data_IF_323899544474
#
_entry.id   IF_323899544474
#
_cell.length_a   1.000
_cell.length_b   1.000
_cell.length_c   1.000
_cell.angle_alpha   90.00
_cell.angle_beta   90.00
_cell.angle_gamma   90.00
#
_symmetry.space_group_name_H-M   'P 1'
#
loop_
_entity.id
_entity.type
_entity.pdbx_description
1 polymer ?
#
# COMPACT_ATOMS: atom_id res chain seq x y z
N UNK A 1 -7.57 -10.25 1.30
CA UNK A 1 -6.72 -11.01 2.50
C UNK A 1 -5.44 -12.16 1.41
N UNK A 2 -6.07 -12.94 0.53
CA UNK A 2 -5.32 -13.71 -0.31
C UNK A 2 -4.24 -12.96 -0.76
N UNK A 3 -4.14 -11.64 -1.59
CA UNK A 3 -3.53 -11.15 -1.91
C UNK A 3 -2.01 -10.77 -1.43
N UNK A 4 -2.37 -10.23 -0.21
CA UNK A 4 -1.64 -9.89 0.50
C UNK A 4 -0.51 -11.43 1.66
N UNK A 5 -0.74 -12.31 1.63
CA UNK A 5 -0.62 -13.52 1.49
C UNK A 5 0.42 -14.13 0.73
N UNK A 6 -0.19 -14.29 -0.69
CA UNK A 6 0.97 -14.57 -2.00
C UNK A 6 1.86 -13.73 -2.28
N UNK A 7 1.85 -12.04 -1.79
CA UNK A 7 3.33 -11.37 -1.42
C UNK A 7 4.13 -11.76 -0.29
N UNK A 8 3.55 -12.34 0.60
CA UNK A 8 4.52 -12.17 1.82
C UNK A 8 5.06 -13.73 1.62
N UNK A 9 4.35 -14.50 0.78
CA UNK A 9 4.84 -15.92 1.11
C UNK A 9 6.12 -15.74 -0.31
N UNK A 10 5.78 -15.37 -1.36
CA UNK A 10 6.51 -14.87 -2.46
C UNK A 10 7.91 -14.56 -1.85
N UNK A 11 7.80 -12.96 -0.84
CA UNK A 11 8.61 -12.70 -0.27
C UNK A 11 9.54 -13.36 0.08
N UNK A 12 9.09 -13.83 1.32
CA UNK A 12 9.98 -14.94 2.16
C UNK A 12 10.51 -16.13 1.28
N UNK A 13 10.11 -16.81 0.52
CA UNK A 13 9.83 -18.13 0.26
C UNK A 13 11.39 -17.85 -0.60
N UNK A 14 11.10 -16.53 -1.96
CA UNK A 14 12.18 -16.07 -2.89
C UNK A 14 13.36 -15.73 -1.92
N UNK A 15 13.50 -15.04 -0.52
CA UNK A 15 14.56 -14.41 -0.79
C UNK A 15 15.23 -14.95 1.18
N UNK A 16 14.27 -15.66 1.98
CA UNK A 16 14.20 -16.26 2.94
C UNK A 16 14.39 -17.68 3.12
N UNK A 17 14.00 -18.31 2.05
CA UNK A 17 13.24 -19.66 2.11
C UNK A 17 14.28 -20.77 1.06
N UNK A 18 14.33 -21.89 1.32
CA UNK A 18 14.67 -22.47 0.43
C UNK A 18 15.49 -22.04 -0.92
N UNK A 19 15.03 -21.47 -1.37
CA UNK A 19 14.96 -21.02 -2.70
C UNK A 19 15.75 -19.61 -2.83
N UNK A 20 15.84 -18.93 -1.59
CA UNK A 20 16.39 -17.77 -1.37
C UNK A 20 17.72 -17.82 -1.66
N UNK A 21 18.75 -19.41 -1.35
CA UNK A 21 19.98 -19.63 -2.02
C UNK A 21 20.41 -19.26 -3.38
N UNK A 22 19.61 -19.64 -4.46
CA UNK A 22 19.24 -19.76 -5.87
C UNK A 22 19.26 -18.06 -5.88
N UNK A 23 18.26 -17.11 -5.26
CA UNK A 23 17.91 -15.73 -5.77
C UNK A 23 19.35 -14.56 -5.52
N UNK A 24 20.10 -15.74 -4.53
CA UNK A 24 21.44 -14.73 -3.93
C UNK A 24 22.57 -15.14 -5.13
N UNK A 25 22.67 -16.65 -5.26
CA UNK A 25 23.75 -16.75 -6.22
C UNK A 25 23.45 -15.98 -8.05
N UNK A 26 22.36 -15.35 -8.30
CA UNK A 26 22.23 -14.86 -9.57
C UNK A 26 23.35 -13.57 -9.39
N UNK A 27 23.71 -13.65 -10.73
CA UNK A 27 24.97 -12.19 -10.65
C UNK A 27 24.05 -11.22 -10.81
N UNK A 28 22.82 -11.08 -10.08
CA UNK A 28 21.92 -9.58 -9.77
C UNK A 28 22.14 -9.01 -8.66
N UNK A 29 22.07 -7.23 -8.80
CA UNK A 29 22.39 -6.71 -7.16
C UNK A 29 21.32 -6.63 -6.57
N UNK A 30 21.62 -6.94 -5.50
CA UNK A 30 20.69 -7.06 -4.30
C UNK A 30 19.58 -6.03 -4.34
N UNK A 31 19.77 -4.97 -4.93
CA UNK A 31 18.80 -3.66 -5.69
C UNK A 31 17.65 -4.26 -6.60
N UNK A 32 17.99 -4.76 -7.34
CA UNK A 32 16.82 -5.49 -8.63
C UNK A 32 16.42 -6.38 -8.34
N UNK A 33 16.95 -7.26 -7.11
CA UNK A 33 15.84 -8.53 -6.47
C UNK A 33 15.47 -7.61 -5.79
N UNK A 34 15.35 -7.25 -4.86
CA UNK A 34 14.50 -6.39 -3.71
C UNK A 34 13.72 -5.55 -4.90
N UNK A 35 13.90 -4.64 -5.91
CA UNK A 35 12.77 -4.12 -6.77
C UNK A 35 11.81 -4.67 -7.61
N UNK A 36 12.46 -5.97 -7.93
CA UNK A 36 11.91 -6.48 -8.96
C UNK A 36 10.66 -7.42 -8.13
N UNK A 37 10.82 -7.90 -6.76
CA UNK A 37 10.02 -8.28 -6.27
C UNK A 37 8.94 -7.29 -5.63
N UNK A 38 9.00 -6.09 -5.00
CA UNK A 38 7.96 -4.93 -5.19
C UNK A 38 7.00 -4.53 -6.19
N UNK A 39 7.80 -4.51 -7.75
CA UNK A 39 6.76 -3.95 -8.72
C UNK A 39 6.10 -5.21 -8.77
N UNK A 40 6.39 -6.38 -8.92
CA UNK A 40 5.60 -7.50 -9.06
C UNK A 40 4.44 -7.43 -7.98
N UNK A 41 4.82 -7.58 -6.69
CA UNK A 41 3.73 -6.80 -5.52
C UNK A 41 2.86 -5.73 -5.96
N UNK A 42 3.64 -4.34 -6.29
CA UNK A 42 2.84 -3.45 -6.69
C UNK A 42 1.54 -3.45 -7.90
N UNK A 43 2.40 -4.42 -8.35
CA UNK A 43 1.40 -4.46 -10.09
C UNK A 43 -0.08 -5.36 -9.75
N UNK A 44 0.34 -6.84 -8.45
CA UNK A 44 -0.79 -7.47 -8.03
C UNK A 44 -1.76 -6.92 -7.11
N UNK A 45 -1.11 -6.11 -6.61
CA UNK A 45 -2.42 -5.02 -5.64
C UNK A 45 -2.84 -3.86 -6.20
N UNK A 46 -2.57 -3.28 -7.33
CA UNK A 46 -3.38 -2.46 -8.42
C UNK A 46 -4.41 -3.23 -9.18
N UNK A 47 -4.07 -4.24 -9.45
CA UNK A 47 -4.72 -5.25 -10.25
C UNK A 47 -5.93 -5.64 -9.01
N UNK A 48 -5.50 -5.98 -8.17
CA UNK A 48 -6.59 -6.48 -7.05
C UNK A 48 -7.52 -5.47 -6.59
N UNK A 49 -6.84 -4.37 -6.59
CA UNK A 49 -7.79 -3.06 -6.29
C UNK A 49 -8.87 -2.76 -7.45
N UNK A 50 -8.62 -2.81 -8.71
CA UNK A 50 -8.97 -2.75 -9.68
C UNK A 50 -10.30 -3.75 -9.90
N UNK A 51 -10.05 -4.96 -9.79
CA UNK A 51 -11.18 -6.00 -9.56
C UNK A 51 -12.19 -5.49 -8.32
N UNK A 52 -11.81 -5.07 -7.05
CA UNK A 52 -12.53 -4.41 -5.96
C UNK A 52 -13.55 -3.50 -6.90
N UNK A 53 -13.31 -2.18 -7.13
CA UNK A 53 -13.65 -1.37 -7.67
C UNK A 53 -14.94 -1.71 -9.17
N UNK A 54 -14.43 -2.23 -9.41
CA UNK A 54 -15.32 -3.46 -10.88
C UNK A 54 -16.15 -4.29 -9.84
N UNK A 55 -15.77 -5.09 -8.77
CA UNK A 55 -16.91 -5.55 -8.44
C UNK A 55 -18.13 -4.99 -7.41
N UNK A 56 -17.62 -4.21 -6.88
CA UNK A 56 -18.56 -2.90 -6.55
C UNK A 56 -19.12 -1.86 -7.51
N UNK A 57 -18.80 -2.06 -8.51
CA UNK A 57 -19.60 -0.82 -9.29
C UNK A 57 -20.79 -2.18 -10.08
N UNK A 58 -20.34 -3.29 -10.62
CA UNK A 58 -21.11 -4.16 -10.66
C UNK A 58 -22.59 -4.63 -9.76
N UNK A 59 -22.20 -4.65 -8.68
CA UNK A 59 -22.84 -4.99 -7.16
C UNK A 59 -24.23 -3.61 -7.55
N UNK A 60 -23.23 -2.39 -7.64
CA UNK A 60 -24.55 -1.37 -8.30
C UNK A 60 -25.35 -1.65 -9.05
N UNK A 61 -25.10 -1.64 -10.01
CA UNK A 61 -25.55 -2.07 -11.26
C UNK A 61 -26.57 -2.84 -11.09
N UNK A 62 -26.24 -4.10 -10.67
CA UNK A 62 -27.30 -5.29 -10.20
C UNK A 62 -28.38 -5.16 -8.89
N UNK A 63 -27.94 -4.69 -8.00
CA UNK A 63 -29.01 -4.11 -6.94
C UNK A 63 -29.83 -2.84 -7.56
N UNK A 64 -29.64 -2.18 -8.51
CA UNK A 64 -30.15 -0.60 -8.90
C UNK A 64 -31.27 -1.52 -9.81
N UNK A 65 -30.98 -2.62 -10.65
CA UNK A 65 -31.82 -3.35 -11.81
C UNK A 65 -33.25 -4.11 -11.02
N UNK A 66 -32.46 -4.56 -9.71
CA UNK A 66 -33.39 -5.57 -9.19
C UNK A 66 -34.50 -4.70 -8.21
N UNK A 67 -33.77 -3.59 -7.95
CA UNK A 67 -34.72 -2.78 -6.94
C UNK A 67 -35.71 -0.96 -7.91
N UNK A 68 -35.24 -1.89 -9.15
CA UNK A 68 -35.92 -0.68 -10.42
C UNK A 68 -35.93 1.09 -10.00
N UNK A 69 -34.71 0.88 -9.44
CA UNK A 69 -34.44 2.65 -9.25
C UNK A 69 -33.68 2.73 -10.34
N UNK A 70 -33.81 3.84 -10.90
CA UNK A 70 -33.01 4.88 -10.98
C UNK A 70 -31.52 5.15 -11.11
N UNK A 71 -30.65 4.36 -11.84
CA UNK A 71 -29.54 4.48 -11.65
C UNK A 71 -28.34 6.09 -12.21
N UNK A 72 -29.26 6.43 -13.01
CA UNK A 72 -28.91 7.98 -13.57
C UNK A 72 -28.36 8.86 -12.67
N UNK A 73 -28.64 9.42 -11.42
CA UNK A 73 -27.65 9.55 -9.97
C UNK A 73 -26.67 9.44 -9.92
N UNK A 74 -26.43 7.90 -9.47
CA UNK A 74 -25.18 7.48 -9.39
C UNK A 74 -24.14 8.01 -10.18
N UNK A 75 -24.43 7.52 -11.47
CA UNK A 75 -23.84 8.00 -13.00
C UNK A 75 -22.94 9.11 -12.57
N UNK A 76 -24.03 10.54 -12.37
CA UNK A 76 -24.02 11.66 -12.69
C UNK A 76 -22.55 11.90 -11.35
N UNK A 77 -23.07 11.35 -10.24
CA UNK A 77 -22.11 11.63 -8.47
C UNK A 77 -20.66 11.10 -9.01
N UNK A 78 -20.46 9.88 -10.17
CA UNK A 78 -19.27 9.22 -10.36
C UNK A 78 -18.37 10.23 -11.45
N UNK A 79 -19.41 10.50 -12.56
CA UNK A 79 -18.54 11.67 -13.56
C UNK A 79 -18.37 12.90 -12.70
N UNK A 80 -19.20 13.51 -12.20
CA UNK A 80 -18.89 15.05 -10.87
C UNK A 80 -17.63 14.12 -10.30
N UNK A 81 -17.38 13.25 -9.20
CA UNK A 81 -15.75 13.12 -8.90
C UNK A 81 -15.13 13.18 -9.61
N UNK A 82 -15.15 12.68 -10.34
CA UNK A 82 -13.75 12.52 -11.60
C UNK A 82 -13.45 14.20 -12.47
N UNK A 83 -14.72 14.94 -12.03
CA UNK A 83 -14.17 16.06 -12.91
C UNK A 83 -13.15 17.06 -11.99
N UNK A 84 -13.36 16.68 -10.91
CA UNK A 84 -12.59 17.29 -9.84
C UNK A 84 -11.08 16.80 -9.51
N UNK A 85 -10.34 18.06 -9.71
CA UNK A 85 -8.67 17.71 -9.26
C UNK A 85 -8.84 16.63 -7.88
N UNK A 86 -9.19 17.14 -7.03
CA UNK A 86 -9.07 15.88 -5.82
C UNK A 86 -9.44 14.41 -6.09
N UNK A 87 -9.94 13.92 -7.20
CA UNK A 87 -10.02 12.41 -7.27
C UNK A 87 -8.75 12.32 -7.87
N UNK A 88 -7.81 12.81 -8.73
CA UNK A 88 -6.50 12.50 -9.19
C UNK A 88 -5.75 12.19 -7.92
N UNK A 89 -5.55 13.62 -6.80
CA UNK A 89 -4.69 13.56 -5.47
C UNK A 89 -4.79 12.17 -4.41
N UNK A 90 -5.88 11.50 -4.88
CA UNK A 90 -6.87 10.78 -4.03
C UNK A 90 -6.15 9.44 -4.94
N UNK A 91 -6.06 8.98 -5.88
CA UNK A 91 -5.72 8.07 -6.86
C UNK A 91 -4.21 8.34 -6.63
N UNK A 92 -3.25 9.49 -6.91
CA UNK A 92 -1.70 9.36 -6.47
C UNK A 92 -1.81 8.97 -4.81
N UNK A 93 -2.24 9.44 -4.11
CA UNK A 93 -1.95 9.19 -2.66
C UNK A 93 -2.44 7.75 -2.22
N UNK A 94 -3.40 6.96 -2.63
CA UNK A 94 -3.47 5.63 -2.77
C UNK A 94 -2.97 4.35 -3.62
N UNK A 95 -1.48 4.82 -4.06
CA UNK A 95 -0.97 4.19 -5.03
C UNK A 95 0.36 4.19 -4.01
N UNK A 96 0.46 5.29 -3.69
CA UNK A 96 1.90 5.93 -2.59
C UNK A 96 1.88 4.81 -1.45
N UNK A 97 0.52 4.96 -0.53
CA UNK A 97 -0.24 4.37 0.29
C UNK A 97 0.20 2.30 0.17
N UNK A 98 0.14 2.18 -0.89
CA UNK A 98 -0.34 0.57 -1.00
C UNK A 98 1.28 0.24 -1.06
N UNK A 99 2.13 1.46 -2.05
CA UNK A 99 3.39 0.60 -2.44
C UNK A 99 4.22 0.77 -0.58
N UNK A 100 4.03 2.14 0.05
CA UNK A 100 4.38 1.83 1.56
C UNK A 100 4.09 0.79 2.26
N UNK A 101 2.27 0.43 2.38
CA UNK A 101 2.06 -1.29 2.85
C UNK A 101 3.11 -2.99 2.31
N UNK A 102 3.12 -2.47 1.16
CA UNK A 102 4.27 -3.65 0.43
C UNK A 102 5.28 -3.80 1.34
N UNK A 103 6.35 -2.46 1.65
CA UNK A 103 7.28 -2.12 1.83
C UNK A 103 7.22 -2.34 3.73
N UNK A 104 5.98 -2.33 4.29
CA UNK A 104 5.73 -2.26 5.28
C UNK A 104 5.73 -4.13 5.75
N UNK A 105 5.90 -4.82 4.87
CA UNK A 105 5.35 -6.53 4.95
C UNK A 105 7.17 -6.49 4.94
N UNK A 106 7.39 -6.60 4.03
CA UNK A 106 8.76 -6.30 3.34
C UNK A 106 10.32 -6.19 5.21
N UNK A 107 9.76 -4.88 5.51
CA UNK A 107 10.71 -4.63 6.73
C UNK A 107 10.48 -5.36 8.15
N UNK A 108 9.29 -5.63 7.99
CA UNK A 108 8.36 -6.84 8.90
C UNK A 108 9.03 -7.95 9.28
N UNK A 109 9.08 -8.48 7.64
CA UNK A 109 10.27 -9.58 7.26
C UNK A 109 11.52 -10.11 7.72
N UNK A 110 11.96 -9.03 6.98
CA UNK A 110 13.21 -8.88 7.09
C UNK A 110 14.02 -8.32 8.78
N UNK A 111 13.28 -7.54 9.65
CA UNK A 111 13.62 -7.81 11.40
C UNK A 111 13.49 -8.83 11.59
N UNK A 112 11.96 -9.87 11.32
CA UNK A 112 11.95 -10.96 11.55
C UNK A 112 13.23 -12.22 12.08
N UNK A 113 13.68 -11.79 10.55
CA UNK A 113 14.89 -12.79 10.23
C UNK A 113 16.30 -12.52 11.18
N UNK A 114 16.28 -11.44 11.69
CA UNK A 114 17.56 -11.47 12.64
C UNK A 114 17.63 -12.03 13.73
N UNK A 115 16.27 -12.91 14.01
CA UNK A 115 16.26 -13.46 15.00
C UNK A 115 16.03 -15.23 14.86
N UNK A 116 17.12 -15.64 15.74
CA UNK A 116 17.24 -17.07 15.22
C UNK A 116 15.83 -18.02 15.57
N UNK A 117 15.25 -17.70 16.84
CA UNK A 117 13.92 -18.52 17.16
C UNK A 117 13.02 -17.43 16.85
N UNK A 118 12.10 -18.74 16.54
CA UNK A 118 10.81 -18.13 16.52
C UNK A 118 10.50 -17.11 15.50
N UNK A 119 11.07 -16.86 14.23
CA UNK A 119 11.20 -15.66 13.39
C UNK A 119 10.15 -15.59 12.46
N UNK A 120 9.20 -15.71 12.39
CA UNK A 120 7.20 -16.03 11.59
C UNK A 120 7.09 -15.17 12.39
N UNK A 121 6.82 -15.32 14.16
CA UNK A 121 6.25 -14.85 14.96
C UNK A 121 6.76 -13.28 15.83
N UNK A 122 8.13 -13.33 15.34
CA UNK A 122 8.70 -11.68 15.61
C UNK A 122 8.25 -11.07 14.32
N UNK A 123 8.65 -11.60 13.55
CA UNK A 123 7.68 -10.99 11.88
C UNK A 123 6.60 -10.33 12.29
N UNK A 124 5.78 -11.19 12.96
CA UNK A 124 4.07 -10.44 13.22
C UNK A 124 4.56 -9.47 14.09
N UNK A 125 5.28 -9.53 15.35
CA UNK A 125 5.43 -8.64 16.33
C UNK A 125 5.80 -7.36 15.77
N UNK A 126 6.63 -7.48 14.78
CA UNK A 126 7.48 -6.17 14.43
C UNK A 126 6.32 -5.73 13.45
N UNK A 127 5.63 -6.42 13.19
CA UNK A 127 4.60 -5.47 11.54
C UNK A 127 3.50 -4.95 12.48
N UNK A 128 2.93 -5.44 13.89
CA UNK A 128 1.77 -4.74 14.77
C UNK A 128 2.99 -3.32 15.17
N UNK A 129 4.23 -3.73 15.68
CA UNK A 129 4.76 -2.45 16.35
C UNK A 129 4.89 -1.36 15.25
N UNK A 130 5.53 -1.70 14.30
CA UNK A 130 5.66 -0.80 12.88
C UNK A 130 4.49 0.04 12.60
N UNK A 131 3.23 -0.98 12.43
CA UNK A 131 2.14 -0.29 12.15
C UNK A 131 1.37 0.94 13.64
N UNK A 132 1.76 0.74 14.33
CA UNK A 132 1.28 1.62 15.76
C UNK A 132 2.08 3.09 15.63
N UNK A 133 3.78 2.68 15.56
CA UNK A 133 4.34 3.82 14.98
C UNK A 133 4.07 4.48 14.03
N UNK A 134 3.70 4.21 13.05
CA UNK A 134 3.49 4.74 11.84
C UNK A 134 2.31 5.13 11.79
N UNK A 135 1.19 4.88 12.16
CA UNK A 135 0.16 5.72 12.72
C UNK A 135 -0.31 6.21 13.65
N UNK A 136 0.75 6.42 14.48
CA UNK A 136 0.88 7.84 15.22
C UNK A 136 1.17 8.72 14.88
N UNK A 137 2.46 8.62 13.89
CA UNK A 137 3.30 9.96 13.25
C UNK A 137 2.25 10.10 11.93
N UNK A 138 1.64 8.89 11.30
CA UNK A 138 0.41 9.30 10.31
C UNK A 138 -0.70 10.13 10.27
N UNK A 139 -1.23 10.14 11.53
CA UNK A 139 -2.23 11.01 12.70
C UNK A 139 -1.84 12.48 12.16
N UNK A 140 -0.53 12.77 12.52
CA UNK A 140 0.29 14.02 12.37
C UNK A 140 0.09 14.54 10.68
N UNK A 141 0.05 14.10 9.85
CA UNK A 141 0.19 14.21 8.40
C UNK A 141 -0.70 14.13 7.59
N UNK A 142 -2.15 13.35 8.11
CA UNK A 142 -2.93 12.95 7.43
C UNK A 142 -3.87 14.33 6.61
N UNK A 143 -3.89 13.86 5.64
CA UNK A 143 -4.56 15.26 4.63
C UNK A 143 -6.50 15.20 4.47
N UNK A 144 -6.71 13.69 5.21
CA UNK A 144 -8.43 13.71 5.59
C UNK A 144 -8.56 13.75 7.32
N UNK A 145 -7.81 13.98 8.03
CA UNK A 145 -7.86 14.67 9.55
C UNK A 145 -8.68 15.70 9.85
N UNK A 146 -9.22 16.53 8.93
CA UNK A 146 -10.35 16.72 9.26
C UNK A 146 -11.31 16.62 8.57
N UNK A 147 -12.14 15.60 8.95
CA UNK A 147 -13.53 14.78 8.08
C UNK A 147 -14.59 16.25 8.05
N UNK A 148 -14.71 17.12 8.70
CA UNK A 148 -16.00 17.83 8.84
C UNK A 148 -15.52 19.25 8.09
N UNK A 149 -13.97 19.52 7.65
CA UNK A 149 -13.81 20.35 6.29
C UNK A 149 -13.78 19.30 5.14
N UNK A 150 -13.61 18.41 4.93
CA UNK A 150 -13.67 17.25 3.60
C UNK A 150 -15.16 17.55 3.61
N UNK A 151 -16.01 17.33 4.52
CA UNK A 151 -17.46 17.00 4.52
C UNK A 151 -18.33 18.25 3.63
N UNK A 152 -18.02 19.70 4.51
CA UNK A 152 -18.12 20.81 4.27
C UNK A 152 -17.85 21.52 2.40
N UNK A 153 -16.69 20.89 2.05
CA UNK A 153 -16.27 21.31 0.72
C UNK A 153 -16.79 20.91 0.29
N UNK A 154 -17.24 18.91 0.06
CA UNK A 154 -17.97 18.47 -0.83
C UNK A 154 -19.24 18.87 -0.63
N UNK A 155 -20.00 19.71 0.62
CA UNK A 155 -21.08 20.26 0.35
C UNK A 155 -21.27 21.40 -0.22
N UNK A 156 -20.25 22.42 -0.42
CA UNK A 156 -20.22 23.59 -0.38
C UNK A 156 -19.58 23.99 -1.92
N UNK A 157 -19.06 23.37 -2.55
CA UNK A 157 -18.53 22.91 -4.07
C UNK A 157 -17.02 23.28 -3.75
N UNK A 158 -16.31 23.88 -2.71
CA UNK A 158 -14.80 24.03 -2.68
C UNK A 158 -14.09 22.86 -2.71
N UNK A 159 -14.18 21.88 -3.21
CA UNK A 159 -13.44 20.72 -3.22
C UNK A 159 -11.99 20.91 -3.97
N UNK A 160 -11.97 21.65 -5.23
CA UNK A 160 -10.29 21.51 -5.16
C UNK A 160 -9.27 22.42 -4.91
N UNK A 161 -9.66 23.00 -3.72
CA UNK A 161 -9.08 23.73 -2.62
C UNK A 161 -7.73 22.67 -1.58
N UNK A 162 -8.99 21.50 -1.74
CA UNK A 162 -8.60 20.28 -0.61
C UNK A 162 -7.21 19.61 -1.33
N UNK A 163 -6.57 19.51 -2.83
CA UNK A 163 -6.03 19.18 -3.00
C UNK A 163 -4.20 19.08 -2.93
N UNK A 164 -4.28 20.30 -2.42
CA UNK A 164 -3.07 20.49 -1.91
C UNK A 164 -2.33 19.97 -0.45
N UNK A 165 -3.35 20.16 0.21
CA UNK A 165 -3.24 19.29 1.49
C UNK A 165 -2.99 17.64 1.52
N UNK A 166 -2.86 17.26 0.68
CA UNK A 166 -2.55 15.75 0.00
C UNK A 166 -0.97 15.41 0.48
N UNK A 167 -0.16 16.81 -0.06
CA UNK A 167 1.04 17.07 -0.03
C UNK A 167 1.95 17.08 0.99
N UNK A 168 1.35 17.19 1.98
CA UNK A 168 2.20 16.49 3.50
C UNK A 168 2.02 15.41 3.48
N UNK A 169 0.85 14.44 3.21
CA UNK A 169 0.65 12.86 3.34
C UNK A 169 1.74 12.10 2.28
N UNK A 170 1.55 12.73 0.91
CA UNK A 170 2.54 11.93 0.15
C UNK A 170 3.73 12.42 0.08
N UNK A 171 4.42 13.66 1.02
CA UNK A 171 5.84 13.30 1.68
C UNK A 171 6.13 12.37 2.59
N UNK A 172 5.36 12.30 3.12
CA UNK A 172 5.02 11.24 4.30
C UNK A 172 5.50 9.87 3.43
N UNK A 173 4.69 9.23 2.62
CA UNK A 173 4.31 7.83 2.34
C UNK A 173 5.82 8.41 1.46
N UNK A 174 6.56 8.60 0.78
CA UNK A 174 7.61 8.48 0.46
C UNK A 174 9.09 8.61 1.48
N UNK A 175 9.19 9.43 2.55
CA UNK A 175 9.85 9.17 3.52
C UNK A 175 9.73 7.43 4.01
N UNK A 176 8.80 7.09 4.36
CA UNK A 176 8.16 5.91 4.87
C UNK A 176 8.96 5.02 3.69
N UNK A 177 8.73 5.18 2.30
CA UNK A 177 8.96 3.88 1.02
C UNK A 177 10.43 4.22 1.26
N UNK A 178 11.35 4.92 1.21
CA UNK A 178 12.73 5.04 0.88
C UNK A 178 13.23 4.88 2.45
N UNK A 179 13.13 5.09 3.77
CA UNK A 179 13.28 4.53 4.97
C UNK A 179 13.27 3.13 5.35
N UNK A 180 12.22 2.55 4.81
CA UNK A 180 11.46 1.05 4.71
C UNK A 180 12.79 0.13 3.64
N UNK A 181 12.50 0.90 2.32
CA UNK A 181 13.75 0.47 1.45
C UNK A 181 15.21 0.25 1.94
N UNK A 182 15.93 1.03 2.91
CA UNK A 182 17.14 1.13 3.07
C UNK A 182 17.53 0.36 3.98
N UNK A 183 16.30 0.00 4.90
CA UNK A 183 16.10 -0.72 6.34
C UNK A 183 15.96 -2.12 5.49
N UNK A 184 15.43 -2.56 4.42
CA UNK A 184 15.77 -3.98 3.80
C UNK A 184 16.79 -4.63 3.07
N UNK A 185 17.35 -3.35 2.46
CA UNK A 185 18.41 -3.23 1.88
C UNK A 185 20.04 -3.63 2.85
N UNK A 186 19.79 -2.97 3.96
CA UNK A 186 20.79 -3.39 4.99
C UNK A 186 21.04 -4.10 5.95
N UNK A 187 19.56 -4.59 6.19
CA UNK A 187 19.56 -5.87 7.06
C UNK A 187 20.02 -7.34 5.83
N UNK A 188 19.08 -6.89 4.47
CA UNK A 188 19.78 -8.10 3.53
C UNK A 188 21.21 -8.45 3.19
N UNK A 189 22.09 -7.20 3.34
CA UNK A 189 23.50 -6.88 2.80
C UNK A 189 24.37 -7.14 3.90
N UNK A 190 24.18 -6.68 5.12
CA UNK A 190 25.16 -6.44 6.54
C UNK A 190 24.80 -7.56 7.31
N UNK A 191 23.68 -7.79 8.06
CA UNK A 191 23.03 -8.69 8.87
C UNK A 191 22.50 -10.27 8.58
N UNK A 192 22.40 -10.25 7.11
CA UNK A 192 21.74 -11.85 7.06
C UNK A 192 23.11 -12.21 6.19
N UNK A 193 23.68 -12.70 7.27
CA UNK A 193 25.19 -14.23 6.64
C UNK A 193 23.92 -15.08 5.80
N UNK A 194 23.53 -15.15 4.39
CA UNK A 194 23.15 -15.99 3.79
C UNK A 194 24.22 -17.00 2.89
N UNK A 195 25.18 -16.88 3.41
CA UNK A 195 26.64 -17.84 2.80
C UNK A 195 26.40 -19.35 3.83
#
# INVERSE_FOLDING_TARGET
>A
LSNYYIIIRRFYSNLYGREGYLTWTLPASPHAIILSKFVGALVASLYCLFLLFLSGFITILVMGAVIGQDLSPVFSIIAEAFSHSIAYWIIVWWIFTTASGIFLFYVSIALGQLFQNRRGLKAILFFFLLCIVLSIIGTAVNPLKDSYAVGSALVYGNIDEFGPNFIPGLIYEVIKIVSMYFTIHYISKYKLNLQ
#
